data_IF_470240486469
#
_entry.id   IF_470240486469
#
_cell.length_a   1.000
_cell.length_b   1.000
_cell.length_c   1.000
_cell.angle_alpha   90.00
_cell.angle_beta   90.00
_cell.angle_gamma   90.00
#
_symmetry.space_group_name_H-M   'P 1'
#
loop_
_entity.id
_entity.type
_entity.pdbx_description
1 polymer ?
#
# COMPACT_ATOMS: atom_id res chain seq x y z
N UNK A 1 3.38 10.33 -13.16
CA UNK A 1 2.03 10.33 -14.25
C UNK A 1 1.83 9.15 -14.38
N UNK A 2 -0.01 9.21 -14.27
CA UNK A 2 -0.11 7.46 -14.41
C UNK A 2 -1.42 8.03 -15.73
N UNK A 3 -1.36 6.71 -16.42
CA UNK A 3 -2.08 6.83 -17.86
C UNK A 3 -3.97 6.57 -17.59
N UNK A 4 -3.98 6.39 -16.18
CA UNK A 4 -5.40 6.16 -16.16
C UNK A 4 -5.75 7.24 -15.30
N UNK A 5 -7.19 7.71 -14.41
CA UNK A 5 -7.77 8.42 -13.68
C UNK A 5 -7.32 8.00 -12.47
N UNK A 6 -6.87 9.06 -11.79
CA UNK A 6 -6.57 8.77 -10.09
C UNK A 6 -7.04 9.62 -9.16
N UNK A 7 -8.13 8.82 -8.09
CA UNK A 7 -8.84 10.15 -7.09
C UNK A 7 -7.88 10.34 -6.24
N UNK A 8 -7.79 11.01 -5.95
CA UNK A 8 -6.98 12.16 -4.30
C UNK A 8 -7.88 12.06 -3.10
N UNK A 9 -6.58 11.54 -2.06
CA UNK A 9 -7.74 11.57 -0.57
C UNK A 9 -8.62 12.73 -0.11
N UNK A 10 -8.16 13.69 -0.71
CA UNK A 10 -8.88 15.53 -0.32
C UNK A 10 -10.06 15.55 -1.68
N UNK A 11 -10.22 14.36 -2.32
CA UNK A 11 -10.96 14.78 -3.50
C UNK A 11 -12.00 13.81 -3.29
N UNK A 12 -11.94 12.69 -2.33
CA UNK A 12 -13.32 11.68 -1.99
C UNK A 12 -13.36 11.47 -0.82
N UNK A 13 -13.98 11.34 0.00
CA UNK A 13 -14.33 10.73 1.54
C UNK A 13 -14.03 9.19 1.48
N UNK A 14 -15.04 8.74 0.34
CA UNK A 14 -14.55 7.20 0.35
C UNK A 14 -13.28 6.82 -0.04
N UNK A 15 -12.57 7.33 -0.59
CA UNK A 15 -11.05 7.03 -1.04
C UNK A 15 -10.19 7.14 0.23
N UNK A 16 -10.51 8.58 0.40
CA UNK A 16 -9.79 8.80 2.30
C UNK A 16 -10.17 7.73 3.37
N UNK A 17 -11.48 7.21 3.64
CA UNK A 17 -10.91 6.42 4.14
C UNK A 17 -10.76 5.09 4.21
N UNK A 18 -11.13 3.91 2.86
CA UNK A 18 -10.54 3.01 1.86
C UNK A 18 -9.03 3.01 2.52
N UNK A 19 -8.12 4.38 2.36
CA UNK A 19 -6.75 4.09 2.28
C UNK A 19 -6.27 4.63 4.23
N UNK A 20 -7.26 4.78 5.06
CA UNK A 20 -7.16 4.95 6.37
C UNK A 20 -7.22 3.67 6.95
N UNK A 21 -8.26 3.36 6.75
CA UNK A 21 -8.83 2.17 6.85
C UNK A 21 -7.68 0.70 6.86
N UNK A 22 -6.99 0.65 5.44
CA UNK A 22 -5.98 -0.41 5.26
C UNK A 22 -5.13 0.10 6.05
N UNK A 23 -4.44 1.33 5.79
CA UNK A 23 -2.87 1.16 6.79
C UNK A 23 -3.61 0.87 8.62
N UNK A 24 -4.15 0.70 8.90
CA UNK A 24 -4.43 0.12 9.60
C UNK A 24 -4.44 -0.89 10.51
N UNK A 25 -4.10 -2.18 8.73
CA UNK A 25 -3.59 -3.31 9.09
C UNK A 25 -2.24 -3.57 8.87
N UNK A 26 -1.32 -2.74 8.65
CA UNK A 26 -0.32 -2.59 8.93
C UNK A 26 0.83 -2.46 9.70
N UNK A 27 1.86 -3.37 9.77
CA UNK A 27 3.00 -3.29 10.98
C UNK A 27 3.23 -1.85 11.46
N UNK A 28 3.28 -1.18 12.78
CA UNK A 28 3.41 -0.07 12.80
C UNK A 28 5.01 0.76 12.23
N UNK A 29 6.34 -0.20 12.12
CA UNK A 29 7.17 0.22 11.48
C UNK A 29 6.79 0.63 9.70
N UNK A 30 5.54 0.33 9.11
CA UNK A 30 5.20 0.31 8.14
C UNK A 30 4.30 2.09 8.41
N UNK A 31 3.83 2.30 9.16
CA UNK A 31 3.20 3.80 9.39
C UNK A 31 4.36 4.75 9.25
N UNK A 32 5.75 5.01 9.66
CA UNK A 32 6.35 6.13 9.43
C UNK A 32 6.37 6.68 8.31
N UNK A 33 6.38 7.68 7.97
CA UNK A 33 7.13 7.83 6.26
C UNK A 33 8.33 7.94 6.16
N UNK A 34 9.16 6.72 4.59
CA UNK A 34 9.99 7.01 4.56
C UNK A 34 11.07 7.38 4.33
N UNK A 35 9.86 8.84 3.44
CA UNK A 35 10.79 10.21 3.18
C UNK A 35 9.56 11.08 2.78
N UNK A 36 10.10 12.61 3.41
CA UNK A 36 9.26 13.15 3.14
C UNK A 36 8.87 13.88 2.07
N UNK A 37 9.50 13.45 0.81
CA UNK A 37 9.02 13.70 -0.39
C UNK A 37 7.84 12.88 -0.80
N UNK A 38 7.58 11.97 -0.01
CA UNK A 38 6.25 10.99 -0.53
C UNK A 38 5.04 11.61 0.62
N UNK A 39 5.58 12.66 1.55
CA UNK A 39 4.19 12.66 2.05
C UNK A 39 3.69 13.30 1.56
N UNK A 40 1.98 13.32 1.32
CA UNK A 40 0.91 13.69 0.45
C UNK A 40 0.46 13.29 -1.12
N UNK A 41 1.48 12.50 -1.09
CA UNK A 41 1.53 11.58 -2.71
C UNK A 41 1.05 10.30 -2.77
N UNK A 42 0.15 10.20 -2.70
CA UNK A 42 0.04 8.46 -2.76
C UNK A 42 0.80 7.97 -3.92
N UNK A 43 1.10 6.80 -3.03
CA UNK A 43 2.19 5.56 -4.28
C UNK A 43 0.92 5.52 -5.32
N UNK A 44 2.05 5.48 -6.34
CA UNK A 44 1.23 5.51 -7.77
C UNK A 44 0.44 3.89 -7.60
N UNK A 45 0.86 2.62 -6.92
CA UNK A 45 0.20 1.50 -6.72
C UNK A 45 -0.77 1.80 -6.17
N UNK A 46 -0.65 2.52 -5.30
CA UNK A 46 -2.49 2.56 -4.18
C UNK A 46 -3.23 3.58 -4.69
N UNK A 47 -2.82 5.05 -5.99
CA UNK A 47 -3.83 5.88 -6.35
C UNK A 47 -4.58 5.01 -7.66
N UNK A 48 -3.56 4.48 -8.55
CA UNK A 48 -4.32 3.36 -9.43
C UNK A 48 -5.42 2.90 -9.08
N UNK A 49 -5.87 2.18 -7.63
CA UNK A 49 -7.14 1.84 -7.06
C UNK A 49 -8.06 2.32 -7.01
N UNK A 50 -7.88 3.81 -6.70
CA UNK A 50 -8.64 4.76 -6.33
C UNK A 50 -10.07 5.03 -6.92
N UNK A 51 -10.17 4.59 -8.10
CA UNK A 51 -11.44 4.77 -8.56
C UNK A 51 -12.56 4.41 -8.11
N UNK A 52 -12.16 2.87 -7.74
CA UNK A 52 -12.94 1.83 -6.87
C UNK A 52 -12.64 1.88 -5.09
N UNK A 53 -12.79 2.76 -4.14
CA UNK A 53 -12.78 2.71 -2.74
C UNK A 53 -12.68 1.25 -2.20
N UNK A 54 -13.31 0.66 -2.21
CA UNK A 54 -13.80 -1.25 -1.85
C UNK A 54 -12.97 -1.75 -2.40
N UNK A 55 -12.42 -2.02 -3.97
CA UNK A 55 -10.98 -2.51 -4.51
C UNK A 55 -10.11 -2.19 -3.51
N UNK A 56 -10.20 -1.07 -3.94
CA UNK A 56 -8.49 -0.42 -3.06
C UNK A 56 -8.79 -0.98 -1.55
N UNK A 57 -9.55 -0.72 -0.40
CA UNK A 57 -9.77 -1.35 0.65
C UNK A 57 -9.21 -3.20 0.65
N UNK A 58 -10.04 -3.50 -0.38
CA UNK A 58 -9.62 -5.00 -0.23
C UNK A 58 -7.94 -5.72 -0.59
N UNK A 59 -7.96 -4.97 -2.14
CA UNK A 59 -6.53 -5.00 -2.41
C UNK A 59 -5.33 -4.94 -0.97
N UNK A 60 -5.35 -3.69 -0.77
CA UNK A 60 -4.37 -3.36 0.44
C UNK A 60 -4.65 -3.91 1.57
N UNK A 61 -5.49 -4.29 1.86
CA UNK A 61 -5.68 -5.43 3.43
C UNK A 61 -5.39 -6.98 3.11
N UNK A 62 -5.32 -7.38 1.67
CA UNK A 62 -4.92 -8.76 1.49
C UNK A 62 -2.97 -8.16 2.14
N UNK A 63 -2.89 -7.54 1.53
CA UNK A 63 -0.81 -6.96 1.46
C UNK A 63 -0.87 -6.61 2.69
N UNK A 64 -1.59 -5.87 3.60
CA UNK A 64 -1.74 -5.95 4.95
C UNK A 64 -1.62 -6.90 6.00
N UNK A 65 -2.68 -8.13 5.73
CA UNK A 65 -2.62 -9.52 5.88
C UNK A 65 -1.77 -10.45 5.94
N UNK A 66 -0.98 -10.33 4.69
CA UNK A 66 -0.13 -10.78 4.27
C UNK A 66 1.27 -10.37 5.51
N UNK A 67 1.30 -9.29 5.79
CA UNK A 67 2.57 -8.84 6.65
C UNK A 67 2.50 -8.76 8.00
N UNK A 68 1.26 -9.52 8.48
CA UNK A 68 0.76 -9.92 9.94
C UNK A 68 2.23 -10.49 10.58
N UNK A 69 2.24 -9.72 12.05
CA UNK A 69 3.31 -10.58 12.96
C UNK A 69 2.70 -11.94 13.45
N UNK A 70 1.50 -11.94 13.38
CA UNK A 70 0.76 -13.22 14.04
C UNK A 70 1.05 -14.10 12.63
N UNK A 71 1.42 -13.86 11.42
CA UNK A 71 1.93 -15.57 10.38
C UNK A 71 3.04 -15.84 10.83
N UNK A 72 2.99 -16.98 10.70
CA UNK A 72 4.43 -17.77 10.79
C UNK A 72 6.32 -17.41 10.72
N UNK A 73 6.25 -16.10 9.34
CA UNK A 73 7.08 -15.53 8.74
C UNK A 73 7.47 -14.30 10.04
N UNK A 74 8.54 -14.38 9.98
CA UNK A 74 9.05 -13.31 10.30
C UNK A 74 9.38 -12.30 9.60
N UNK A 75 9.55 -10.58 10.09
CA UNK A 75 10.07 -9.53 9.28
C UNK A 75 10.77 -9.54 8.23
N UNK A 76 12.08 -10.16 8.47
CA UNK A 76 13.09 -10.61 7.24
C UNK A 76 12.90 -11.29 6.72
N UNK A 77 12.18 -12.41 6.64
CA UNK A 77 11.62 -13.27 5.80
C UNK A 77 10.45 -12.76 4.93
N UNK A 78 9.82 -11.92 5.61
CA UNK A 78 8.56 -10.94 4.74
C UNK A 78 9.56 -10.33 3.73
N UNK A 79 10.41 -9.25 4.13
CA UNK A 79 11.11 -8.63 3.04
C UNK A 79 11.76 -9.31 2.11
N UNK A 80 12.41 -10.70 2.29
CA UNK A 80 12.97 -11.32 1.39
C UNK A 80 12.30 -11.76 0.30
N UNK A 81 11.11 -12.64 0.66
CA UNK A 81 9.92 -13.09 -0.23
C UNK A 81 9.47 -11.09 -1.16
N UNK A 82 9.18 -10.57 -0.47
CA UNK A 82 9.00 -8.84 -1.29
C UNK A 82 9.94 -8.76 -2.32
N UNK A 83 11.34 -8.46 -2.10
CA UNK A 83 12.77 -8.12 -2.66
C UNK A 83 12.85 -9.58 -3.81
N UNK A 84 13.09 -10.61 -3.58
CA UNK A 84 12.46 -11.50 -4.62
C UNK A 84 11.33 -10.99 -5.65
N UNK A 85 10.04 -11.15 -5.38
CA UNK A 85 9.33 -10.83 -5.85
C UNK A 85 9.80 -9.80 -6.91
N UNK A 86 10.06 -8.38 -6.42
CA UNK A 86 10.42 -7.48 -6.98
C UNK A 86 11.71 -7.74 -7.97
N UNK A 87 12.43 -8.43 -7.29
CA UNK A 87 13.97 -8.67 -8.67
C UNK A 87 13.26 -9.66 -9.67
N UNK A 88 12.73 -10.40 -9.67
CA UNK A 88 12.41 -11.23 -10.41
C UNK A 88 11.24 -10.30 -11.42
N UNK A 89 10.44 -9.58 -11.01
CA UNK A 89 9.46 -8.63 -12.26
C UNK A 89 10.30 -7.52 -12.87
N UNK A 90 11.06 -7.52 -12.50
CA UNK A 90 12.35 -6.33 -12.57
C UNK A 90 11.31 -5.12 -12.41
N UNK A 91 11.10 -5.15 -11.27
CA UNK A 91 10.42 -3.52 -10.42
C UNK A 91 11.48 -3.15 -10.01
N UNK A 92 11.32 -1.66 -10.10
CA UNK A 92 11.77 -0.75 -9.74
C UNK A 92 11.51 0.46 -8.63
N UNK A 93 10.23 -0.18 -8.78
CA UNK A 93 9.62 0.58 -7.21
C UNK A 93 10.05 -0.44 -5.92
#
# INVERSE_FOLDING_TARGET
>A
MTWIKTIRMEEDESVKKAIEDERKLYPVEYAAPVAAVFAGVEASIVGSHSLFPDVLFHAFSTYGALLSSELPLKRHQHEMIATMVSVTNRCHY
#
